data_IF_283638920815
#
_entry.id   IF_283638920815
#
_cell.length_a   1.000
_cell.length_b   1.000
_cell.length_c   1.000
_cell.angle_alpha   90.00
_cell.angle_beta   90.00
_cell.angle_gamma   90.00
#
_symmetry.space_group_name_H-M   'P 1'
#
loop_
_entity.id
_entity.type
_entity.pdbx_description
1 polymer ?
#
# COMPACT_ATOMS: atom_id res chain seq x y z
N UNK A 1 38.91 -15.45 -53.12
CA UNK A 1 38.08 -16.79 -52.72
C UNK A 1 37.27 -16.64 -51.37
N UNK A 2 36.52 -17.04 -51.58
CA UNK A 2 35.40 -18.03 -52.02
C UNK A 2 35.11 -19.29 -51.04
N UNK A 3 34.29 -20.17 -50.31
CA UNK A 3 33.32 -19.50 -50.79
C UNK A 3 32.53 -20.23 -49.53
N UNK A 4 31.16 -20.22 -49.84
CA UNK A 4 29.59 -20.93 -48.98
C UNK A 4 29.95 -22.25 -48.12
N UNK A 5 29.37 -22.94 -47.47
CA UNK A 5 28.01 -22.90 -47.44
C UNK A 5 26.92 -23.83 -47.45
N UNK A 6 25.75 -23.84 -46.68
CA UNK A 6 24.69 -25.14 -46.83
C UNK A 6 25.50 -26.68 -47.28
N UNK A 7 24.33 -27.35 -46.05
CA UNK A 7 24.02 -28.19 -45.62
C UNK A 7 23.56 -29.88 -46.43
N UNK A 8 23.17 -31.09 -45.74
CA UNK A 8 22.51 -31.97 -45.69
C UNK A 8 22.30 -32.44 -44.51
N UNK A 9 20.57 -33.23 -43.87
CA UNK A 9 20.15 -34.25 -44.65
C UNK A 9 20.29 -35.79 -44.80
N UNK A 10 19.97 -36.70 -44.43
CA UNK A 10 18.33 -36.92 -45.41
C UNK A 10 18.49 -38.56 -44.06
N UNK A 11 17.07 -38.42 -43.09
CA UNK A 11 16.94 -40.17 -43.08
C UNK A 11 16.35 -40.07 -41.68
N UNK A 12 15.30 -40.69 -41.35
CA UNK A 12 14.57 -41.82 -41.65
C UNK A 12 14.57 -43.09 -41.27
N UNK A 13 14.24 -44.41 -40.90
CA UNK A 13 12.36 -44.45 -40.71
C UNK A 13 12.05 -45.68 -39.89
N UNK A 14 10.56 -45.81 -39.38
CA UNK A 14 10.13 -46.98 -39.30
C UNK A 14 10.80 -47.80 -37.88
N UNK A 15 9.73 -48.43 -36.90
CA UNK A 15 8.47 -49.03 -37.00
C UNK A 15 7.76 -49.68 -35.88
N UNK A 16 6.70 -50.04 -35.08
CA UNK A 16 5.90 -50.70 -35.64
C UNK A 16 4.57 -50.89 -34.60
N UNK A 17 3.35 -50.79 -34.55
CA UNK A 17 2.00 -51.32 -34.08
C UNK A 17 1.77 -52.24 -33.02
N UNK A 18 0.93 -51.91 -32.43
CA UNK A 18 -0.52 -52.69 -32.00
C UNK A 18 -1.80 -51.35 -31.28
N UNK A 19 -2.91 -51.40 -31.60
CA UNK A 19 -3.68 -52.44 -31.91
C UNK A 19 -4.06 -53.60 -30.75
N UNK A 20 -5.24 -53.54 -30.31
CA UNK A 20 -6.62 -53.65 -30.39
C UNK A 20 -7.63 -53.77 -29.16
N UNK A 21 -8.63 -53.98 -29.39
CA UNK A 21 -9.93 -53.29 -29.85
C UNK A 21 -11.20 -52.92 -28.58
N UNK A 22 -12.75 -52.58 -29.66
CA UNK A 22 -13.56 -52.47 -28.52
C UNK A 22 -14.64 -53.41 -28.79
N UNK A 23 -15.65 -53.14 -27.81
CA UNK A 23 -16.75 -53.66 -28.42
C UNK A 23 -18.02 -52.87 -27.62
N UNK A 24 -19.12 -52.94 -28.07
CA UNK A 24 -19.99 -51.83 -27.64
C UNK A 24 -21.88 -53.44 -27.14
N UNK A 25 -22.87 -52.01 -26.79
CA UNK A 25 -23.89 -52.78 -27.27
C UNK A 25 -25.06 -53.82 -26.30
N UNK A 26 -26.34 -52.94 -26.15
CA UNK A 26 -27.94 -53.40 -25.48
C UNK A 26 -27.36 -53.87 -24.28
N UNK A 27 -28.59 -53.34 -23.06
CA UNK A 27 -30.14 -52.94 -23.42
C UNK A 27 -31.02 -53.91 -22.56
N UNK A 28 -31.77 -53.59 -21.71
CA UNK A 28 -33.06 -53.62 -21.70
C UNK A 28 -33.85 -52.86 -20.54
N UNK A 29 -35.03 -53.43 -20.94
CA UNK A 29 -36.46 -51.83 -20.56
C UNK A 29 -37.14 -52.90 -19.38
N UNK A 30 -37.69 -52.38 -17.92
CA UNK A 30 -38.95 -52.67 -17.43
C UNK A 30 -39.09 -51.14 -15.97
N UNK A 31 -40.34 -50.76 -15.84
CA UNK A 31 -41.39 -50.86 -16.00
C UNK A 31 -42.16 -51.38 -14.87
N UNK A 32 -42.71 -51.43 -14.09
CA UNK A 32 -44.15 -50.05 -13.97
C UNK A 32 -44.79 -49.79 -12.71
N UNK A 33 -45.14 -48.52 -11.55
CA UNK A 33 -46.54 -48.52 -10.96
C UNK A 33 -46.45 -49.73 -10.04
N UNK A 34 -47.65 -49.19 -9.28
CA UNK A 34 -48.49 -48.54 -8.31
C UNK A 34 -48.50 -48.09 -7.14
N UNK A 35 -49.09 -47.19 -6.29
CA UNK A 35 -50.35 -46.52 -6.62
C UNK A 35 -50.77 -46.31 -4.72
N UNK A 36 -51.76 -45.57 -5.22
CA UNK A 36 -52.21 -45.03 -3.68
C UNK A 36 -51.98 -44.73 -2.47
N UNK A 37 -51.47 -43.87 -1.39
CA UNK A 37 -52.60 -42.78 -0.86
C UNK A 37 -53.05 -43.45 0.62
N UNK A 38 -52.22 -42.33 1.23
CA UNK A 38 -53.29 -42.34 2.95
C UNK A 38 -53.12 -40.94 3.11
N UNK A 39 -53.98 -39.91 3.20
CA UNK A 39 -53.90 -38.56 3.52
C UNK A 39 -53.80 -38.75 4.97
N UNK A 40 -52.60 -37.20 5.31
CA UNK A 40 -52.90 -36.46 6.08
C UNK A 40 -52.02 -35.35 6.67
N UNK A 41 -52.04 -34.34 7.11
CA UNK A 41 -51.50 -33.30 7.59
C UNK A 41 -50.20 -32.99 7.06
N UNK A 42 -50.63 -31.47 6.23
CA UNK A 42 -49.21 -30.21 6.19
C UNK A 42 -49.75 -29.15 5.07
N UNK A 43 -50.35 -28.34 6.08
CA UNK A 43 -51.20 -27.10 5.70
C UNK A 43 -50.07 -26.34 6.24
N UNK A 44 -50.20 -25.04 5.96
CA UNK A 44 -49.41 -23.42 6.84
C UNK A 44 -48.28 -23.71 7.14
N UNK A 45 -47.04 -23.41 5.72
CA UNK A 45 -45.16 -22.98 6.18
C UNK A 45 -45.65 -22.16 4.97
N UNK A 46 -46.02 -21.03 4.80
CA UNK A 46 -45.72 -19.85 3.69
C UNK A 46 -45.59 -18.42 4.41
N UNK A 47 -44.49 -18.36 5.15
CA UNK A 47 -44.68 -17.13 6.31
C UNK A 47 -43.78 -17.20 6.58
N UNK A 48 -42.29 -16.51 6.25
CA UNK A 48 -41.31 -16.68 7.37
C UNK A 48 -39.90 -15.53 6.53
N UNK A 49 -39.97 -15.03 5.30
CA UNK A 49 -39.32 -14.81 4.76
C UNK A 49 -38.93 -12.80 4.53
N UNK A 50 -40.06 -12.38 4.80
CA UNK A 50 -39.94 -10.79 5.01
C UNK A 50 -39.68 -10.36 6.23
N UNK A 51 -38.79 -10.80 6.73
CA UNK A 51 -38.13 -10.02 8.37
C UNK A 51 -36.70 -9.42 8.41
N UNK A 52 -36.17 -10.28 7.79
CA UNK A 52 -34.35 -9.80 7.78
C UNK A 52 -34.12 -8.35 7.07
N UNK A 53 -34.60 -8.60 5.65
CA UNK A 53 -34.52 -8.08 4.79
C UNK A 53 -35.07 -6.49 5.20
N UNK A 54 -35.72 -5.97 6.30
CA UNK A 54 -36.46 -4.68 6.55
C UNK A 54 -35.55 -4.28 8.06
N UNK A 55 -35.06 -5.39 8.50
CA UNK A 55 -34.15 -5.09 9.61
C UNK A 55 -32.71 -4.20 9.38
N UNK A 56 -32.16 -5.02 8.03
CA UNK A 56 -30.78 -4.81 7.26
C UNK A 56 -31.46 -3.27 6.51
N UNK A 57 -32.37 -2.85 5.61
CA UNK A 57 -32.95 -1.43 5.89
C UNK A 57 -32.87 -0.49 6.95
N UNK A 58 -33.39 -1.07 8.09
CA UNK A 58 -33.32 0.03 9.19
C UNK A 58 -32.27 0.44 9.39
N UNK A 59 -30.67 -0.58 9.60
CA UNK A 59 -29.55 -0.65 9.90
C UNK A 59 -28.66 0.50 9.27
N UNK A 60 -29.11 -0.17 7.94
CA UNK A 60 -28.71 1.01 7.23
C UNK A 60 -28.84 2.58 6.60
N UNK A 61 -30.09 2.50 7.13
CA UNK A 61 -31.34 4.00 7.03
C UNK A 61 -31.07 4.77 8.59
N UNK A 62 -30.20 3.74 9.31
CA UNK A 62 -29.77 4.31 10.88
C UNK A 62 -28.52 4.99 11.03
N UNK A 63 -27.39 4.22 9.84
CA UNK A 63 -26.48 4.53 9.71
C UNK A 63 -25.88 5.66 8.79
N UNK A 64 -27.10 5.68 7.82
CA UNK A 64 -27.20 7.20 6.87
C UNK A 64 -27.31 8.17 7.92
N UNK A 65 -28.54 7.97 8.74
CA UNK A 65 -28.80 9.16 9.52
C UNK A 65 -27.28 9.95 10.19
N UNK A 66 -26.74 8.98 11.00
CA UNK A 66 -25.66 9.16 11.90
C UNK A 66 -24.87 10.03 10.76
N UNK A 67 -24.45 9.40 9.88
CA UNK A 67 -23.61 10.55 8.83
C UNK A 67 -24.29 11.74 8.55
N UNK A 68 -25.30 11.88 8.14
CA UNK A 68 -26.12 13.45 8.09
C UNK A 68 -26.11 14.21 9.25
N UNK A 69 -26.09 13.56 10.52
CA UNK A 69 -26.09 14.50 11.91
C UNK A 69 -24.52 15.04 11.76
N UNK A 70 -23.31 13.88 11.77
CA UNK A 70 -22.29 14.83 11.64
C UNK A 70 -21.89 15.27 11.00
N UNK A 71 -22.41 15.45 9.17
CA UNK A 71 -22.08 16.51 8.73
C UNK A 71 -22.74 17.60 8.96
N UNK A 72 -23.59 18.10 9.53
CA UNK A 72 -24.80 19.02 9.85
C UNK A 72 -23.68 19.73 10.79
N UNK A 73 -22.38 19.15 11.30
CA UNK A 73 -22.06 19.95 12.41
C UNK A 73 -20.89 20.78 11.78
N UNK A 74 -20.16 20.51 10.55
CA UNK A 74 -19.19 20.76 10.18
C UNK A 74 -19.31 22.30 9.69
N UNK A 75 -19.72 23.38 10.58
CA UNK A 75 -19.62 24.40 9.49
C UNK A 75 -19.29 25.86 10.60
N UNK A 76 -17.79 25.56 10.74
CA UNK A 76 -16.76 26.55 11.55
C UNK A 76 -15.90 27.18 10.85
N UNK A 77 -15.57 28.88 10.32
CA UNK A 77 -14.70 29.09 9.99
C UNK A 77 -13.63 29.23 10.96
N UNK A 78 -12.01 29.47 10.41
CA UNK A 78 -11.00 29.93 11.44
C UNK A 78 -9.56 29.59 10.57
N UNK A 79 -8.98 30.33 10.49
CA UNK A 79 -7.53 30.41 9.92
C UNK A 79 -6.67 29.59 11.41
N UNK A 80 -5.45 29.30 10.82
CA UNK A 80 -4.52 29.63 11.50
C UNK A 80 -4.17 28.38 12.80
N UNK A 81 -2.54 27.88 12.86
CA UNK A 81 -1.65 27.34 13.83
C UNK A 81 -2.04 26.01 14.54
N UNK A 82 -1.17 25.63 15.08
CA UNK A 82 -1.24 24.12 15.75
C UNK A 82 -1.36 24.49 17.31
N UNK A 83 -2.31 24.04 17.68
CA UNK A 83 -2.63 23.69 19.39
C UNK A 83 -3.31 22.81 19.05
N UNK A 84 -1.86 21.17 19.87
CA UNK A 84 -2.62 20.02 20.44
C UNK A 84 -3.22 20.34 21.69
N UNK A 85 -4.27 19.70 21.95
CA UNK A 85 -5.42 20.18 23.34
C UNK A 85 -5.83 18.85 23.74
N UNK A 86 -5.46 18.31 24.36
CA UNK A 86 -6.64 17.10 25.48
C UNK A 86 -7.80 17.38 25.82
N UNK A 87 -9.18 16.83 25.50
CA UNK A 87 -10.08 16.98 26.04
C UNK A 87 -10.40 15.96 27.12
N UNK A 88 -10.04 16.38 28.61
CA UNK A 88 -10.16 15.63 29.59
C UNK A 88 -11.95 15.89 30.02
N UNK A 89 -12.50 14.90 29.95
CA UNK A 89 -13.64 15.15 31.00
C UNK A 89 -13.44 15.07 32.18
N UNK A 90 -14.15 16.06 33.14
CA UNK A 90 -14.08 15.91 34.32
C UNK A 90 -14.92 15.03 34.84
N UNK A 91 -15.09 13.56 35.10
CA UNK A 91 -15.92 13.02 35.51
C UNK A 91 -15.73 13.22 37.02
N UNK A 92 -16.91 13.36 37.78
CA UNK A 92 -17.55 13.65 39.22
C UNK A 92 -18.21 12.25 39.40
N UNK A 93 -18.15 11.44 40.22
CA UNK A 93 -19.40 10.19 40.97
C UNK A 93 -19.28 8.72 40.16
N UNK A 94 -18.71 7.91 40.39
CA UNK A 94 -19.72 6.44 40.33
C UNK A 94 -20.47 6.09 39.50
N UNK A 95 -19.96 5.14 38.53
CA UNK A 95 -20.78 4.32 37.30
C UNK A 95 -20.15 3.35 36.70
N UNK A 96 -19.16 2.86 36.88
CA UNK A 96 -18.56 1.65 36.26
C UNK A 96 -19.64 0.89 35.46
N UNK A 97 -20.11 0.64 34.24
CA UNK A 97 -20.25 -0.62 32.86
C UNK A 97 -20.91 0.32 31.60
N UNK A 98 -21.96 0.95 32.38
CA UNK A 98 -22.45 1.94 30.43
C UNK A 98 -22.09 2.24 29.32
N UNK A 99 -20.55 2.56 30.00
CA UNK A 99 -19.86 3.45 28.80
C UNK A 99 -19.48 2.39 27.51
N UNK A 100 -18.93 1.03 28.15
CA UNK A 100 -18.58 0.00 27.46
C UNK A 100 -19.60 -0.60 26.66
N UNK A 101 -20.54 -0.79 27.29
CA UNK A 101 -21.78 -1.35 26.57
C UNK A 101 -22.54 -0.22 25.47
N UNK A 102 -22.05 0.71 25.68
CA UNK A 102 -23.21 1.76 24.25
C UNK A 102 -21.82 1.93 23.26
N UNK A 103 -20.75 1.50 23.57
CA UNK A 103 -19.29 1.60 22.89
C UNK A 103 -19.07 0.62 21.98
N UNK A 104 -19.28 -1.00 22.37
CA UNK A 104 -19.30 -2.06 22.02
C UNK A 104 -20.20 -2.25 21.17
N UNK A 105 -21.66 -1.91 21.03
CA UNK A 105 -22.87 -1.94 20.43
C UNK A 105 -22.79 -1.14 19.12
N UNK A 106 -21.88 0.56 19.60
CA UNK A 106 -21.56 1.41 18.15
C UNK A 106 -20.27 0.63 17.64
N UNK A 107 -20.03 -0.16 17.99
CA UNK A 107 -18.98 -1.10 17.45
C UNK A 107 -19.04 -2.31 16.49
N UNK A 108 -20.04 -3.00 17.05
CA UNK A 108 -21.03 -3.92 16.44
C UNK A 108 -21.73 -3.31 15.14
N UNK A 109 -22.50 -2.38 15.15
CA UNK A 109 -23.31 -1.73 14.16
C UNK A 109 -22.26 -1.19 13.05
N UNK A 110 -21.39 -0.64 13.25
CA UNK A 110 -20.08 -0.06 12.73
C UNK A 110 -19.62 -1.08 11.13
N UNK A 111 -19.13 -2.67 12.23
CA UNK A 111 -18.75 -3.97 12.01
C UNK A 111 -19.82 -4.15 10.65
N UNK A 112 -21.17 -4.19 10.88
CA UNK A 112 -21.75 -4.86 10.38
C UNK A 112 -22.08 -3.73 8.78
N UNK A 113 -22.26 -2.39 9.29
CA UNK A 113 -22.44 -1.80 8.28
C UNK A 113 -21.02 -1.43 6.86
N UNK A 114 -19.75 -1.44 7.69
CA UNK A 114 -18.53 -1.78 7.00
C UNK A 114 -18.70 -3.27 5.77
N UNK A 115 -19.15 -3.87 6.74
CA UNK A 115 -19.31 -5.83 6.18
C UNK A 115 -20.44 -5.52 4.90
N UNK A 116 -21.51 -4.59 5.25
CA UNK A 116 -22.55 -4.63 3.92
C UNK A 116 -21.64 -3.74 3.06
N UNK A 117 -21.69 -2.53 3.30
CA UNK A 117 -20.35 -1.62 1.66
C UNK A 117 -19.58 -2.87 2.02
N UNK A 118 -18.84 -3.53 2.10
CA UNK A 118 -18.09 -4.78 1.30
C UNK A 118 -18.69 -5.67 0.84
N UNK A 119 -20.40 -6.01 1.02
CA UNK A 119 -20.77 -6.70 -0.34
C UNK A 119 -21.21 -5.73 -1.51
N UNK A 120 -21.71 -4.77 -1.62
CA UNK A 120 -22.27 -3.55 -2.11
C UNK A 120 -20.79 -3.07 -3.54
N UNK A 121 -19.42 -3.02 -2.88
CA UNK A 121 -18.52 -3.02 -3.78
C UNK A 121 -18.39 -4.02 -4.93
N UNK A 122 -18.99 -5.46 -4.60
CA UNK A 122 -18.87 -6.06 -5.22
C UNK A 122 -20.36 -6.51 -6.69
N UNK A 123 -20.95 -5.73 -6.35
CA UNK A 123 -22.44 -5.39 -7.25
C UNK A 123 -22.04 -4.47 -8.53
N UNK A 124 -23.59 -3.34 -8.98
CA UNK A 124 -22.74 -2.77 -10.42
C UNK A 124 -21.72 -1.43 -9.89
N UNK A 125 -21.14 -1.26 -11.16
CA UNK A 125 -20.46 0.42 -11.17
C UNK A 125 -20.91 1.60 -10.39
N UNK A 126 -22.36 1.93 -10.15
CA UNK A 126 -23.01 2.77 -9.01
C UNK A 126 -22.59 2.50 -7.98
N UNK A 127 -22.82 1.30 -7.70
CA UNK A 127 -22.51 0.71 -6.41
C UNK A 127 -21.41 0.52 -5.65
N UNK A 128 -20.69 0.52 -6.74
CA UNK A 128 -18.94 0.21 -6.48
C UNK A 128 -18.97 1.64 -5.89
N UNK A 129 -19.53 2.70 -6.52
CA UNK A 129 -18.74 4.35 -6.77
C UNK A 129 -19.46 4.85 -5.05
N UNK A 130 -21.00 4.11 -4.80
CA UNK A 130 -21.46 4.82 -3.58
C UNK A 130 -20.97 4.38 -2.48
N UNK A 131 -20.53 2.82 -2.45
CA UNK A 131 -19.97 2.13 -1.43
C UNK A 131 -18.28 2.30 -0.72
N UNK A 132 -17.85 2.96 -2.05
CA UNK A 132 -16.43 3.17 -1.83
C UNK A 132 -16.43 4.66 -1.26
N UNK A 133 -16.95 5.75 -1.52
CA UNK A 133 -17.21 6.71 -0.62
C UNK A 133 -17.71 6.82 0.38
N UNK A 134 -18.96 5.86 0.57
CA UNK A 134 -19.28 5.52 2.21
C UNK A 134 -18.36 5.12 3.35
N UNK A 135 -17.74 3.90 2.94
CA UNK A 135 -16.49 3.55 3.13
C UNK A 135 -15.40 4.58 3.17
N UNK A 136 -14.97 5.38 2.65
CA UNK A 136 -13.83 6.37 3.21
C UNK A 136 -14.24 7.37 4.12
N UNK A 137 -15.30 8.06 3.94
CA UNK A 137 -16.30 8.61 4.60
C UNK A 137 -15.87 7.92 6.25
N UNK A 138 -16.82 7.21 6.06
CA UNK A 138 -16.62 6.48 7.91
C UNK A 138 -15.26 5.65 8.12
N UNK A 139 -14.12 5.47 7.03
CA UNK A 139 -13.10 4.94 7.87
C UNK A 139 -12.08 6.16 8.48
N UNK A 140 -12.33 7.33 7.74
CA UNK A 140 -12.10 8.42 8.19
C UNK A 140 -12.22 8.98 9.16
N UNK A 141 -13.84 8.82 9.39
CA UNK A 141 -14.67 9.41 10.75
C UNK A 141 -14.47 8.38 12.46
N UNK A 142 -14.67 7.11 11.68
CA UNK A 142 -15.16 6.26 12.79
C UNK A 142 -13.71 5.71 12.89
N UNK A 143 -12.95 5.39 14.25
CA UNK A 143 -12.19 4.35 14.15
C UNK A 143 -12.60 2.91 14.60
N UNK A 144 -13.83 2.29 15.21
CA UNK A 144 -14.69 1.36 14.94
C UNK A 144 -14.76 0.75 13.54
N UNK A 145 -15.11 1.47 12.73
CA UNK A 145 -15.10 1.41 10.86
C UNK A 145 -13.88 0.45 10.22
N UNK A 146 -12.90 1.43 11.08
CA UNK A 146 -11.07 0.75 10.46
C UNK A 146 -11.04 -0.27 11.10
N UNK A 147 -11.17 -0.72 12.83
CA UNK A 147 -10.77 -1.62 12.97
C UNK A 147 -11.50 -3.46 12.85
N UNK A 148 -12.56 -2.81 12.07
CA UNK A 148 -13.85 -3.38 11.49
C UNK A 148 -13.03 -4.25 10.69
N UNK A 149 -12.01 -4.20 9.63
CA UNK A 149 -11.46 -4.55 8.60
C UNK A 149 -10.46 -5.64 9.25
N UNK A 150 -10.11 -6.19 10.47
CA UNK A 150 -9.19 -7.11 11.22
C UNK A 150 -10.09 -8.06 12.00
N UNK A 151 -11.52 -7.60 12.08
CA UNK A 151 -12.96 -8.48 12.22
C UNK A 151 -13.50 -9.07 11.12
N UNK A 152 -12.95 -8.93 10.13
CA UNK A 152 -13.75 -9.16 8.50
C UNK A 152 -13.34 -10.30 7.84
N UNK A 153 -13.81 -11.26 7.49
CA UNK A 153 -13.59 -12.28 6.81
C UNK A 153 -12.94 -11.51 5.45
N UNK A 154 -11.51 -11.58 4.62
CA UNK A 154 -11.59 -11.10 3.25
C UNK A 154 -12.32 -9.66 3.12
N UNK A 155 -11.96 -9.00 4.20
CA UNK A 155 -12.47 -7.61 4.10
C UNK A 155 -11.19 -6.87 3.31
N UNK A 156 -10.07 -7.06 3.23
CA UNK A 156 -8.63 -6.47 1.76
C UNK A 156 -9.17 -6.97 0.74
N UNK A 157 -9.55 -8.21 0.56
CA UNK A 157 -9.63 -9.22 -0.54
C UNK A 157 -10.87 -8.35 -1.19
N UNK A 158 -12.23 -7.92 -0.43
CA UNK A 158 -13.18 -7.30 -1.03
C UNK A 158 -12.89 -5.79 -1.16
N UNK A 159 -12.31 -5.09 -0.36
CA UNK A 159 -11.65 -3.51 -0.87
C UNK A 159 -11.06 -3.27 -1.62
N UNK A 160 -10.40 -4.50 -2.08
CA UNK A 160 -9.97 -4.31 -3.50
C UNK A 160 -10.06 -5.03 -4.67
N UNK A 161 -11.32 -5.50 -4.42
CA UNK A 161 -12.06 -6.27 -5.49
C UNK A 161 -12.65 -5.19 -7.02
N UNK A 162 -12.45 -4.60 -6.52
CA UNK A 162 -13.16 -3.31 -8.24
C UNK A 162 -11.59 -2.90 -9.30
N UNK A 163 -10.51 -2.70 -8.44
CA UNK A 163 -9.65 -2.07 -8.84
C UNK A 163 -8.46 -3.47 -9.98
N UNK A 164 -8.93 -3.29 -9.98
CA UNK A 164 -7.90 -3.83 -11.80
C UNK A 164 -6.51 -3.82 -12.14
N UNK A 165 -5.69 -4.46 -12.00
CA UNK A 165 -4.38 -4.29 -12.07
C UNK A 165 -3.56 -3.85 -13.41
N UNK A 166 -4.77 -3.79 -14.33
CA UNK A 166 -4.53 -3.02 -15.76
C UNK A 166 -5.44 -2.29 -16.31
N UNK A 167 -6.03 -1.52 -15.18
CA UNK A 167 -7.33 -0.45 -15.62
C UNK A 167 -7.37 0.73 -14.93
N UNK A 168 -6.43 1.31 -14.47
CA UNK A 168 -6.02 2.05 -13.62
C UNK A 168 -6.93 3.67 -13.71
N UNK A 169 -7.14 3.34 -15.15
CA UNK A 169 -7.28 4.88 -15.87
C UNK A 169 -8.87 4.65 -15.59
N UNK A 170 -9.47 3.65 -15.52
CA UNK A 170 -10.94 3.69 -16.23
C UNK A 170 -12.07 4.60 -15.50
N UNK A 171 -11.82 4.36 -13.93
CA UNK A 171 -12.70 4.79 -12.79
C UNK A 171 -11.83 5.77 -11.89
N UNK A 172 -11.29 6.98 -12.04
CA UNK A 172 -10.43 7.33 -11.06
C UNK A 172 -11.03 7.90 -9.77
N UNK A 173 -12.59 8.19 -9.65
CA UNK A 173 -12.77 8.24 -8.18
C UNK A 173 -13.17 7.49 -7.22
N UNK A 174 -13.44 6.19 -8.15
CA UNK A 174 -13.45 4.91 -7.20
C UNK A 174 -12.38 4.54 -7.02
N UNK A 175 -11.30 4.62 -7.81
CA UNK A 175 -9.82 4.37 -7.02
C UNK A 175 -9.34 4.97 -6.45
N UNK A 176 -9.43 6.65 -6.14
CA UNK A 176 -9.24 7.51 -5.25
C UNK A 176 -10.00 7.18 -3.83
N UNK A 177 -11.26 7.06 -4.18
CA UNK A 177 -12.09 6.65 -2.32
C UNK A 177 -11.48 4.96 -1.67
N UNK A 178 -10.77 4.26 -2.87
CA UNK A 178 -11.07 3.00 -2.20
C UNK A 178 -9.43 3.38 -1.86
N UNK A 179 -8.72 4.10 -2.41
CA UNK A 179 -6.92 4.24 -1.92
C UNK A 179 -6.77 4.89 -0.89
N UNK A 180 -7.70 6.10 -1.14
CA UNK A 180 -8.25 6.84 0.19
C UNK A 180 -8.77 5.74 1.71
N UNK A 181 -9.56 4.84 1.69
CA UNK A 181 -10.29 4.04 2.38
C UNK A 181 -8.67 2.80 2.61
N UNK A 182 -7.46 2.18 2.07
CA UNK A 182 -6.90 1.71 2.58
C UNK A 182 -5.81 2.83 3.42
N UNK A 183 -5.79 4.15 2.82
CA UNK A 183 -4.76 4.76 3.69
C UNK A 183 -5.50 5.25 4.68
N UNK A 184 -6.93 5.30 4.84
CA UNK A 184 -7.33 5.70 6.67
C UNK A 184 -7.30 4.52 7.16
N UNK A 185 -7.39 3.23 6.82
CA UNK A 185 -7.51 1.82 7.63
C UNK A 185 -6.11 1.25 8.35
N UNK A 186 -5.02 1.79 7.37
CA UNK A 186 -4.00 1.61 7.58
C UNK A 186 -3.47 2.81 8.98
N UNK A 187 -4.14 3.96 9.49
CA UNK A 187 -4.18 4.62 10.67
C UNK A 187 -4.26 3.21 12.10
N UNK A 188 -4.70 2.28 11.57
CA UNK A 188 -4.67 1.11 12.80
C UNK A 188 -3.25 0.00 12.66
N UNK A 189 -2.78 -0.40 13.55
CA UNK A 189 -1.27 -1.18 13.14
C UNK A 189 -2.44 -2.93 13.08
N UNK A 190 -3.57 -3.50 13.35
CA UNK A 190 -3.56 -4.36 13.41
C UNK A 190 -4.03 -4.45 11.37
N UNK A 191 -4.22 -3.47 11.00
CA UNK A 191 -4.67 -3.43 9.48
C UNK A 191 -3.48 -3.49 8.82
N UNK A 192 -2.46 -3.05 9.41
CA UNK A 192 -0.89 -2.92 9.06
C UNK A 192 -0.50 -4.24 8.04
N UNK A 193 -0.70 -5.55 8.93
CA UNK A 193 -0.33 -6.47 8.83
C UNK A 193 -0.95 -7.38 8.08
N UNK A 194 -2.20 -6.91 8.03
CA UNK A 194 -3.38 -7.62 6.54
C UNK A 194 -3.31 -7.42 5.49
N UNK A 195 -2.94 -5.96 5.26
CA UNK A 195 -2.96 -5.37 4.03
C UNK A 195 -1.47 -5.42 3.33
N UNK A 196 -0.61 -5.33 4.32
CA UNK A 196 0.94 -5.69 3.55
C UNK A 196 0.96 -7.01 3.75
N UNK A 197 0.16 -8.27 4.07
CA UNK A 197 0.57 -9.50 3.87
C UNK A 197 -0.68 -9.83 2.01
N UNK A 198 -1.52 -9.29 2.06
CA UNK A 198 -2.10 -9.57 0.86
C UNK A 198 -1.41 -8.80 -0.32
N UNK A 199 -1.81 -10.05 -1.13
CA UNK A 199 -0.72 -10.34 -2.10
C UNK A 199 -0.65 -9.02 -3.52
N UNK A 200 -2.20 -8.50 -4.00
CA UNK A 200 -2.33 -7.45 -4.35
C UNK A 200 -2.18 -6.21 -4.19
N UNK A 201 -2.40 -5.87 -2.27
CA UNK A 201 -2.41 -4.80 -1.84
C UNK A 201 -1.04 -3.53 -2.54
N UNK A 202 0.25 -4.26 -1.83
CA UNK A 202 1.25 -3.49 -2.31
C UNK A 202 1.68 -3.25 -3.94
N UNK A 203 1.43 -4.19 -4.82
CA UNK A 203 1.18 -4.33 -6.08
C UNK A 203 0.42 -3.13 -7.13
N UNK A 204 -0.85 -2.98 -6.61
CA UNK A 204 -1.66 -2.51 -6.48
C UNK A 204 -1.69 -0.53 -6.45
N UNK A 205 -1.30 -0.33 -4.97
CA UNK A 205 0.07 0.49 -4.21
C UNK A 205 0.82 1.08 -5.20
N UNK A 206 1.07 0.20 -5.38
CA UNK A 206 2.83 0.77 -7.03
C UNK A 206 2.37 1.18 -7.89
N UNK A 207 1.21 0.57 -8.62
CA UNK A 207 0.47 1.39 -9.88
C UNK A 207 -0.34 2.44 -9.64
N UNK A 208 -1.44 2.63 -8.42
CA UNK A 208 -1.97 3.93 -8.37
C UNK A 208 -0.57 4.85 -7.77
N UNK A 209 0.49 4.77 -6.96
CA UNK A 209 1.31 5.53 -7.00
C UNK A 209 1.94 6.02 -8.65
N UNK A 210 1.87 5.35 -9.83
CA UNK A 210 2.43 5.61 -11.37
C UNK A 210 1.13 6.04 -12.21
N UNK A 211 -0.02 5.61 -12.12
CA UNK A 211 -0.90 6.19 -13.01
C UNK A 211 -2.29 6.91 -12.51
N UNK A 212 -2.07 7.10 -11.14
CA UNK A 212 -3.53 7.56 -10.32
C UNK A 212 -3.39 8.97 -10.76
N UNK A 213 -4.75 9.57 -10.62
CA UNK A 213 -5.02 11.37 -9.76
C UNK A 213 -3.87 11.54 -8.77
N UNK A 214 -3.93 12.69 -8.83
CA UNK A 214 -2.58 13.82 -7.91
C UNK A 214 -2.91 14.03 -6.39
N UNK A 215 -4.24 12.82 -6.24
CA UNK A 215 -4.49 12.57 -4.57
C UNK A 215 -4.16 11.19 -5.07
N UNK A 216 -4.22 10.22 -5.27
CA UNK A 216 -4.55 8.88 -5.83
C UNK A 216 -3.01 8.64 -5.22
N UNK A 217 -2.09 9.14 -6.24
CA UNK A 217 -0.65 9.00 -5.93
C UNK A 217 0.02 9.32 -5.08
N UNK A 218 -0.63 10.48 -4.01
CA UNK A 218 0.06 10.76 -2.89
C UNK A 218 -0.76 9.65 -1.72
N UNK A 219 -1.98 9.50 -1.66
CA UNK A 219 -2.38 8.56 -0.41
C UNK A 219 -2.15 7.77 -0.90
N UNK A 220 -1.43 6.83 -1.77
CA UNK A 220 -0.90 5.47 -2.40
C UNK A 220 0.35 5.62 -1.72
N UNK A 221 1.58 6.89 -2.02
CA UNK A 221 2.77 6.77 -1.29
C UNK A 221 2.55 6.87 0.20
N UNK A 222 1.29 7.78 1.05
CA UNK A 222 1.29 7.79 2.13
C UNK A 222 0.58 6.49 2.96
N UNK A 223 0.15 5.61 2.12
CA UNK A 223 -0.46 4.06 2.70
C UNK A 223 0.97 3.20 2.41
N UNK A 224 1.69 3.20 1.45
CA UNK A 224 3.37 2.64 1.39
C UNK A 224 4.06 3.47 2.83
N UNK A 225 3.91 4.36 2.87
CA UNK A 225 4.98 5.06 4.49
C UNK A 225 4.50 4.52 5.43
N UNK A 226 3.13 4.19 5.61
CA UNK A 226 2.55 3.92 7.25
C UNK A 226 2.81 2.31 6.89
N UNK A 227 2.18 1.84 5.88
CA UNK A 227 2.75 -0.36 5.47
C UNK A 227 3.78 -0.40 5.79
N UNK A 228 5.31 0.50 5.68
CA UNK A 228 6.74 0.63 5.98
C UNK A 228 7.01 0.48 7.66
N UNK A 229 6.10 0.97 8.38
CA UNK A 229 6.44 0.81 9.93
C UNK A 229 6.57 -0.23 10.41
N UNK A 230 5.93 -1.18 10.21
CA UNK A 230 6.48 -2.89 9.79
C UNK A 230 7.84 -3.07 9.13
N UNK A 231 8.84 -4.04 9.95
CA UNK A 231 9.81 -4.53 9.15
C UNK A 231 9.46 -5.85 8.26
N UNK A 232 8.85 -6.46 8.55
CA UNK A 232 8.64 -7.13 7.03
C UNK A 232 7.78 -6.87 5.83
N UNK A 233 7.03 -5.37 5.70
CA UNK A 233 6.55 -4.96 4.54
C UNK A 233 7.50 -4.07 4.20
N UNK A 234 8.01 -3.81 4.50
CA UNK A 234 9.92 -2.79 4.13
C UNK A 234 10.82 -3.78 3.35
N UNK A 235 10.62 -5.53 3.69
CA UNK A 235 11.28 -6.38 2.46
C UNK A 235 10.23 -6.69 1.14
N UNK A 236 8.79 -6.25 1.55
CA UNK A 236 7.66 -6.92 0.27
C UNK A 236 7.83 -5.43 -0.55
N UNK A 237 7.56 -4.21 0.12
CA UNK A 237 7.73 -3.15 -0.79
C UNK A 237 9.05 -2.91 -1.13
N UNK A 238 10.23 -3.67 -0.72
CA UNK A 238 11.36 -3.40 -1.42
C UNK A 238 11.66 -4.57 -2.50
N UNK A 239 10.52 -5.45 -2.77
CA UNK A 239 10.62 -6.64 -3.80
C UNK A 239 9.23 -6.17 -5.09
N UNK A 240 8.14 -5.22 -4.49
CA UNK A 240 7.13 -5.05 -5.43
C UNK A 240 7.51 -4.23 -6.72
N UNK A 241 8.32 -3.72 -6.80
CA UNK A 241 9.21 -2.90 -7.84
C UNK A 241 8.46 -1.56 -7.44
N UNK A 242 8.53 -1.16 -6.36
CA UNK A 242 8.17 0.28 -5.83
C UNK A 242 9.27 1.59 -5.93
N UNK A 243 10.28 0.80 -5.71
CA UNK A 243 11.44 1.56 -5.43
C UNK A 243 11.63 2.68 -6.25
N UNK A 244 11.67 1.99 -7.58
CA UNK A 244 12.12 3.07 -8.31
C UNK A 244 11.30 4.40 -8.80
N UNK A 245 9.64 3.74 -9.05
CA UNK A 245 8.58 5.20 -9.22
C UNK A 245 9.07 5.63 -7.76
N UNK A 246 9.33 5.33 -6.57
CA UNK A 246 9.39 6.45 -5.31
C UNK A 246 10.35 7.36 -5.90
N UNK A 247 11.60 6.61 -6.54
CA UNK A 247 12.56 7.55 -7.11
C UNK A 247 12.29 8.64 -8.51
N UNK A 248 11.31 8.24 -9.17
CA UNK A 248 10.97 8.91 -9.93
C UNK A 248 10.02 10.01 -9.91
N UNK A 249 9.41 10.16 -9.18
CA UNK A 249 8.61 10.68 -7.59
C UNK A 249 9.38 12.08 -7.17
N UNK A 250 10.73 11.34 -6.52
CA UNK A 250 11.84 12.79 -6.46
C UNK A 250 12.40 13.65 -7.53
N UNK A 251 12.38 12.77 -8.63
CA UNK A 251 12.85 13.17 -9.85
C UNK A 251 12.01 14.38 -10.27
N UNK A 252 10.90 14.03 -10.79
CA UNK A 252 9.32 14.98 -11.38
C UNK A 252 8.24 15.19 -10.98
N UNK A 253 8.09 15.30 -9.48
CA UNK A 253 7.10 14.94 -8.60
C UNK A 253 7.07 16.76 -7.64
N UNK A 254 5.34 17.22 -7.89
CA UNK A 254 5.33 18.21 -7.47
C UNK A 254 6.37 18.18 -6.08
N UNK A 255 6.30 19.26 -4.95
CA UNK A 255 7.27 19.32 -3.96
C UNK A 255 6.58 18.41 -2.91
N UNK A 256 5.08 18.87 -2.73
CA UNK A 256 4.21 17.70 -1.48
C UNK A 256 4.32 16.27 -2.26
N UNK A 257 4.45 15.68 -3.39
CA UNK A 257 4.44 14.45 -3.77
C UNK A 257 5.88 14.00 -2.98
N UNK A 258 7.13 14.89 -3.60
CA UNK A 258 8.37 13.95 -3.53
C UNK A 258 8.95 14.75 -1.56
N UNK A 259 8.14 15.16 -0.84
CA UNK A 259 8.40 15.11 0.72
C UNK A 259 7.34 13.35 1.13
N UNK A 260 6.18 13.55 0.69
CA UNK A 260 6.44 11.81 0.45
C UNK A 260 7.46 10.83 0.33
N UNK A 261 7.59 10.80 -0.95
CA UNK A 261 8.35 10.15 -1.59
C UNK A 261 9.57 9.90 -0.34
N UNK A 262 10.41 11.02 0.34
CA UNK A 262 11.14 11.25 1.01
C UNK A 262 11.28 10.49 1.86
N UNK A 263 9.56 10.31 2.98
CA UNK A 263 9.51 9.47 3.52
C UNK A 263 9.37 8.76 3.36
N UNK A 264 8.42 8.17 2.67
CA UNK A 264 8.65 6.63 1.95
C UNK A 264 10.17 5.86 2.07
N UNK A 265 10.96 6.63 1.08
CA UNK A 265 12.77 6.02 1.20
C UNK A 265 13.25 5.64 2.58
N UNK A 266 13.41 7.51 3.45
CA UNK A 266 13.62 6.84 4.59
C UNK A 266 13.00 6.09 5.17
N UNK A 267 11.79 5.30 5.17
CA UNK A 267 11.50 4.38 6.32
C UNK A 267 11.45 2.70 5.32
N UNK A 268 11.79 2.63 4.44
CA UNK A 268 12.16 2.01 3.63
C UNK A 268 13.85 1.34 3.67
N UNK A 269 14.71 2.52 3.71
CA UNK A 269 15.67 2.65 4.08
C UNK A 269 16.50 2.03 4.94
N UNK A 270 15.75 1.57 6.07
CA UNK A 270 16.29 1.61 7.30
C UNK A 270 16.59 -0.33 7.57
N UNK A 271 15.88 -0.97 6.51
CA UNK A 271 16.43 -2.38 5.93
C UNK A 271 17.76 -2.25 4.81
N UNK A 272 18.86 -2.85 5.08
CA UNK A 272 20.25 -2.46 4.68
C UNK A 272 20.07 -2.84 2.90
N UNK A 273 19.22 -3.88 2.71
CA UNK A 273 19.18 -4.31 1.61
C UNK A 273 17.66 -3.11 0.17
N UNK A 274 17.37 -2.53 1.50
CA UNK A 274 16.77 -1.31 0.75
C UNK A 274 17.80 -0.48 0.15
N UNK A 275 18.65 -0.21 1.15
CA UNK A 275 19.86 0.96 1.04
C UNK A 275 20.58 0.34 -0.40
N UNK A 276 21.10 -0.88 -0.15
CA UNK A 276 21.68 -1.42 -1.42
C UNK A 276 21.20 -1.02 -2.77
N UNK A 277 19.53 -1.96 -2.82
CA UNK A 277 18.86 -1.27 -4.35
C UNK A 277 18.42 0.40 -4.64
N UNK A 278 17.99 1.06 -3.32
CA UNK A 278 18.57 2.71 -3.77
C UNK A 278 19.67 2.82 -4.46
N UNK A 279 20.48 2.47 -3.77
CA UNK A 279 22.12 3.29 -4.54
C UNK A 279 22.42 2.51 -5.76
N UNK A 280 22.08 1.29 -6.46
CA UNK A 280 22.29 0.89 -7.09
C UNK A 280 21.41 1.17 -8.38
N UNK A 281 19.95 1.93 -8.28
CA UNK A 281 19.32 2.88 -9.34
C UNK A 281 20.00 4.15 -9.29
N UNK A 282 20.75 4.39 -8.31
CA UNK A 282 21.30 6.31 -8.93
C UNK A 282 21.02 6.84 -7.87
N UNK A 283 19.91 7.07 -6.85
CA UNK A 283 19.40 7.64 -5.90
C UNK A 283 20.35 8.61 -5.22
N UNK A 284 21.26 8.28 -4.70
CA UNK A 284 22.48 9.15 -4.39
C UNK A 284 22.40 10.51 -4.95
N UNK A 285 22.79 10.04 -6.68
CA UNK A 285 23.47 11.23 -7.52
C UNK A 285 21.68 11.96 -7.94
N UNK A 286 20.67 11.42 -7.81
CA UNK A 286 19.46 12.39 -7.86
C UNK A 286 19.12 13.00 -7.29
N UNK A 287 19.36 12.33 -5.42
CA UNK A 287 18.94 13.25 -5.27
C UNK A 287 19.93 14.34 -4.30
N UNK A 288 21.26 14.56 -4.65
CA UNK A 288 21.87 15.60 -4.76
C UNK A 288 22.04 16.65 -5.86
N UNK A 289 21.60 16.01 -7.31
CA UNK A 289 21.09 17.06 -7.46
C UNK A 289 19.82 17.85 -7.02
N UNK A 290 18.61 17.46 -7.16
CA UNK A 290 17.73 18.23 -6.17
C UNK A 290 17.97 19.16 -4.92
N UNK A 291 18.99 18.63 -4.17
CA UNK A 291 19.26 19.10 -3.36
C UNK A 291 20.38 20.35 -3.81
N UNK A 292 20.84 20.54 -5.19
CA UNK A 292 21.69 21.75 -5.80
C UNK A 292 20.39 22.38 -6.70
N UNK A 293 19.41 21.51 -7.20
CA UNK A 293 18.41 22.73 -7.40
C UNK A 293 17.48 23.94 -6.33
N UNK A 294 18.04 23.28 -4.94
CA UNK A 294 17.45 24.11 -3.77
C UNK A 294 16.00 23.73 -3.55
N UNK A 295 15.59 22.43 -4.09
CA UNK A 295 14.20 21.47 -3.90
C UNK A 295 14.26 20.52 -2.54
N UNK A 296 13.49 20.78 -1.65
CA UNK A 296 13.20 20.35 -0.10
C UNK A 296 14.74 19.86 0.19
N UNK A 297 15.37 20.37 0.44
CA UNK A 297 16.97 19.95 1.10
C UNK A 297 17.13 19.80 2.51
N UNK A 298 16.06 20.13 3.26
CA UNK A 298 16.06 18.96 4.59
C UNK A 298 15.65 17.81 4.53
N UNK A 299 14.33 17.75 3.98
CA UNK A 299 13.93 16.19 3.74
C UNK A 299 14.94 15.35 2.42
N UNK A 300 15.71 16.00 1.51
CA UNK A 300 16.29 15.17 0.64
C UNK A 300 17.43 14.85 1.58
N UNK A 301 18.27 15.81 1.98
CA UNK A 301 19.05 15.65 2.89
C UNK A 301 19.30 14.57 4.08
N UNK A 302 17.68 14.31 4.77
CA UNK A 302 17.67 13.35 5.27
C UNK A 302 17.68 11.97 4.34
N UNK A 303 17.16 11.96 3.67
CA UNK A 303 17.36 10.29 2.93
C UNK A 303 18.80 10.24 2.43
N UNK A 304 19.61 11.36 2.09
CA UNK A 304 20.88 10.96 2.28
C UNK A 304 21.38 10.49 3.30
N UNK A 305 21.22 11.12 4.45
CA UNK A 305 21.68 10.41 5.68
C UNK A 305 21.34 8.86 6.41
N UNK A 306 20.31 8.40 5.88
CA UNK A 306 20.12 7.74 5.68
C UNK A 306 20.90 6.28 4.62
N UNK A 307 20.61 6.48 3.51
CA UNK A 307 21.51 5.87 2.34
C UNK A 307 23.15 5.95 2.99
N UNK A 308 23.77 6.97 3.35
CA UNK A 308 25.21 7.16 3.96
C UNK A 308 25.70 6.22 5.12
N UNK A 309 24.31 4.80 5.24
CA UNK A 309 24.77 3.97 6.03
C UNK A 309 25.58 2.63 5.42
N UNK A 310 25.33 3.12 3.98
CA UNK A 310 25.48 2.09 3.05
C UNK A 310 26.92 2.48 2.58
N UNK A 311 27.77 1.37 1.89
CA UNK A 311 29.07 1.64 1.76
C UNK A 311 29.45 2.30 0.49
N UNK A 312 28.76 1.94 -1.00
CA UNK A 312 28.64 2.39 -2.11
C UNK A 312 27.94 3.84 -2.64
N UNK A 313 26.97 4.35 -1.51
CA UNK A 313 26.30 5.55 -0.92
C UNK A 313 27.80 6.76 -0.72
N UNK A 314 28.39 6.07 0.44
CA UNK A 314 29.41 6.90 0.78
C UNK A 314 30.42 7.38 -0.16
N UNK A 315 30.94 5.96 -1.28
CA UNK A 315 31.71 6.34 -2.12
C UNK A 315 31.23 7.65 -3.00
N UNK A 316 29.98 7.42 -3.47
CA UNK A 316 29.00 8.38 -4.30
C UNK A 316 29.24 9.81 -3.54
N UNK A 317 29.20 9.84 -2.00
CA UNK A 317 29.07 11.07 -1.00
C UNK A 317 30.54 11.49 -0.97
N UNK A 318 31.46 10.84 -0.75
CA UNK A 318 33.11 11.02 -0.74
C UNK A 318 33.61 11.94 -2.31
N UNK A 319 33.40 12.00 -3.22
CA UNK A 319 33.48 13.19 -4.12
C UNK A 319 33.70 14.48 -3.45
N UNK A 320 35.23 14.94 -3.80
CA UNK A 320 35.60 15.62 -3.55
C UNK A 320 34.95 17.28 -3.55
N UNK A 321 34.43 17.06 -4.51
CA UNK A 321 33.22 18.33 -4.84
C UNK A 321 31.89 18.40 -3.90
N UNK A 322 31.38 17.11 -4.38
CA UNK A 322 30.35 17.06 -3.21
C UNK A 322 30.26 16.94 -1.86
N UNK A 323 31.55 16.73 -1.45
CA UNK A 323 31.30 16.92 0.72
C UNK A 323 31.93 17.95 0.23
N UNK A 324 32.55 18.90 -0.18
CA UNK A 324 32.92 20.32 0.00
C UNK A 324 31.47 21.26 -0.03
N UNK A 325 30.65 20.80 -0.93
CA UNK A 325 29.10 21.24 -1.54
C UNK A 325 28.37 20.76 0.25
N UNK A 326 28.73 19.96 0.33
CA UNK A 326 27.84 19.38 2.07
C UNK A 326 28.31 19.96 3.37
N UNK A 327 30.04 20.54 3.15
CA UNK A 327 30.26 21.39 4.25
C UNK A 327 29.61 22.57 3.89
N UNK A 328 29.24 23.12 2.61
CA UNK A 328 28.89 24.57 2.64
C UNK A 328 27.61 25.03 3.00
N UNK A 329 26.84 23.64 2.55
CA UNK A 329 25.07 23.47 3.53
C UNK A 329 25.46 23.39 4.52
N UNK A 330 26.18 22.92 5.12
CA UNK A 330 26.52 22.75 7.15
C UNK A 330 26.56 23.89 7.71
N UNK A 331 27.53 24.86 6.95
CA UNK A 331 27.45 26.11 7.13
C UNK A 331 27.06 26.96 6.96
N UNK A 332 26.17 27.47 5.91
CA UNK A 332 25.66 28.13 5.42
C UNK A 332 23.79 28.50 5.61
N UNK A 333 23.58 26.87 5.67
CA UNK A 333 21.85 26.30 6.29
C UNK A 333 21.37 27.11 7.80
N UNK A 334 20.46 27.67 7.96
CA UNK A 334 19.79 27.93 9.19
C UNK A 334 18.82 26.61 9.58
N UNK A 335 18.43 25.80 8.79
CA UNK A 335 17.88 24.58 9.57
C UNK A 335 18.86 23.66 10.28
N UNK A 336 18.54 23.67 11.17
CA UNK A 336 18.75 22.75 12.55
C UNK A 336 19.05 20.97 12.00
N UNK A 337 17.97 20.85 10.89
CA UNK A 337 17.47 19.49 10.49
C UNK A 337 18.53 19.56 9.67
N UNK A 338 18.64 20.07 8.31
CA UNK A 338 19.56 20.47 7.28
C UNK A 338 20.75 20.30 7.58
N UNK A 339 21.63 21.16 9.01
CA UNK A 339 23.03 20.62 9.40
C UNK A 339 22.95 19.46 9.93
N UNK A 340 22.35 19.03 11.11
CA UNK A 340 21.96 17.53 11.45
C UNK A 340 22.38 16.37 10.46
N UNK A 341 21.63 16.35 9.28
CA UNK A 341 21.62 15.40 8.25
C UNK A 341 23.06 15.61 7.77
N UNK A 342 23.81 16.84 7.34
CA UNK A 342 25.03 17.26 6.76
C UNK A 342 26.08 16.45 7.59
N UNK A 343 25.62 16.51 9.12
CA UNK A 343 26.64 16.14 10.03
C UNK A 343 26.55 14.34 10.16
N UNK A 344 25.45 14.19 10.18
CA UNK A 344 25.39 12.63 10.05
C UNK A 344 26.55 11.91 8.16
N UNK A 345 25.81 12.51 7.31
CA UNK A 345 26.98 12.29 6.17
C UNK A 345 28.14 12.46 5.72
N UNK A 346 28.58 13.77 6.59
CA UNK A 346 30.00 14.23 6.52
C UNK A 346 30.88 13.30 7.97
N UNK A 347 30.44 12.77 8.69
CA UNK A 347 30.23 11.87 9.87
C UNK A 347 31.00 10.26 8.90
N UNK A 348 29.39 9.76 8.48
CA UNK A 348 29.81 8.56 7.83
C UNK A 348 30.96 8.33 6.59
N UNK A 349 30.42 9.68 6.03
CA UNK A 349 31.71 9.53 4.98
C UNK A 349 33.60 9.23 5.58
N UNK A 350 33.58 10.62 6.61
CA UNK A 350 35.14 10.32 6.92
C UNK A 350 34.99 8.96 7.68
N UNK A 351 34.17 8.61 8.25
CA UNK A 351 34.90 7.17 8.80
C UNK A 351 34.63 5.79 8.04
N UNK A 352 34.40 6.05 7.09
CA UNK A 352 34.84 5.15 5.93
C UNK A 352 35.75 5.40 4.99
N UNK A 353 36.19 6.51 5.18
CA UNK A 353 37.74 7.22 4.18
C UNK A 353 38.77 6.71 5.27
N UNK A 354 38.79 5.73 6.34
CA UNK A 354 39.68 5.19 7.10
C UNK A 354 40.72 4.59 5.90
N UNK A 355 42.22 4.79 5.77
CA UNK A 355 43.04 4.82 4.79
C UNK A 355 43.46 3.27 5.24
N UNK A 356 43.73 2.29 3.80
CA UNK A 356 44.38 1.09 3.93
C UNK A 356 45.97 1.87 4.18
N UNK A 357 46.16 1.94 5.72
CA UNK A 357 47.44 1.99 6.21
C UNK A 357 48.39 0.60 6.13
N UNK A 358 48.65 0.23 5.02
CA UNK A 358 48.57 -1.11 5.22
C UNK A 358 48.60 -1.82 3.73
N UNK A 359 49.78 -1.15 2.34
CA UNK A 359 50.86 -1.87 1.78
C UNK A 359 51.50 -0.98 1.54
N UNK A 360 53.05 -1.66 1.12
CA UNK A 360 54.23 -0.43 1.19
C UNK A 360 54.39 -0.49 -0.59
N UNK A 361 55.07 0.60 -0.88
CA UNK A 361 56.03 1.48 -1.98
C UNK A 361 56.35 0.67 -3.23
N UNK A 362 55.79 0.48 -4.30
CA UNK A 362 55.98 0.17 -5.46
C UNK A 362 55.37 1.11 -7.18
N UNK A 363 55.64 2.19 -7.19
CA UNK A 363 55.91 2.65 -8.35
C UNK A 363 56.58 4.22 -8.41
N UNK A 364 57.61 3.74 -7.69
CA UNK A 364 58.95 5.09 -8.73
C UNK A 364 59.11 4.24 -9.54
N UNK A 365 59.26 4.65 -10.50
CA UNK A 365 60.19 4.15 -11.77
C UNK A 365 59.71 4.85 -12.78
N UNK A 366 60.83 6.74 -13.06
CA UNK A 366 60.59 7.32 -14.15
C UNK A 366 58.69 7.51 -14.98
N UNK A 367 58.91 9.00 -15.73
CA UNK A 367 59.62 9.15 -16.84
C UNK A 367 60.42 10.80 -16.09
N UNK A 368 61.09 11.19 -16.82
CA UNK A 368 62.14 12.57 -16.78
C UNK A 368 61.00 13.75 -16.93
#
# INVERSE_FOLDING_TARGET
MAEKGDSSAIGAETTSMAEKETPSMTEKEASSATGEETSSMAEERKSSAVGDETDLEKVVEFGKSEMKLNQTVGLGRGDGDRAFLDVQPVILGSGQNWLNDGNLKCAMVDRVLVELLLEKLSSSLPDQNEAAKDLQLLTKAKPSCREAFSKLNDAISRLLSPLSLTKVESNPELQEDLITTVLNILTDDHNKHLVGGHPRAIPLLTESMKYGTDETRRNAIAALVSLSALDLNKFIIGSSGALAPLLEVICVGHPLAIKEAASAICSLCKVYENQDKFTKIGAVKIILQKIKEGILVDELLGVLAVLSTHNDAVEELGDPDTFQYLIDIKRNTASEIARKNCIQILFNVSMLEKPSFGDEKKKSRRVI
#
